data_IF_432133425154
#
_entry.id   IF_432133425154
#
_cell.length_a   1.000
_cell.length_b   1.000
_cell.length_c   1.000
_cell.angle_alpha   90.00
_cell.angle_beta   90.00
_cell.angle_gamma   90.00
#
_symmetry.space_group_name_H-M   'P 1'
#
loop_
_entity.id
_entity.type
_entity.pdbx_description
1 polymer ?
#
# COMPACT_ATOMS: atom_id res chain seq x y z
N UNK A 1 -10.74 25.76 52.36
CA UNK A 1 -9.64 25.86 52.46
C UNK A 1 -8.86 27.29 52.46
N UNK A 2 -7.92 27.24 53.36
CA UNK A 2 -7.09 28.38 53.44
C UNK A 2 -6.33 29.24 51.54
N UNK A 3 -6.18 30.43 51.65
CA UNK A 3 -5.23 31.13 50.31
C UNK A 3 -4.00 30.81 50.00
N UNK A 4 -3.54 29.50 51.19
CA UNK A 4 -2.22 29.17 50.43
C UNK A 4 -2.58 27.87 49.89
N UNK A 5 -3.31 26.44 50.21
CA UNK A 5 -3.62 25.69 49.93
C UNK A 5 -4.35 25.80 48.37
N UNK A 6 -5.15 26.75 48.47
CA UNK A 6 -5.93 27.15 46.75
C UNK A 6 -4.89 27.48 45.90
N UNK A 7 -3.77 28.30 46.27
CA UNK A 7 -2.48 28.55 45.43
C UNK A 7 -1.50 27.28 45.49
N UNK A 8 -1.32 26.02 46.13
CA UNK A 8 -1.05 25.00 45.82
C UNK A 8 -1.99 24.50 44.79
N UNK A 9 -2.97 24.12 45.16
CA UNK A 9 -3.79 23.29 44.37
C UNK A 9 -3.96 24.62 42.89
N UNK A 10 -3.84 25.26 42.43
CA UNK A 10 -3.95 26.11 41.47
C UNK A 10 -2.44 25.77 40.40
N UNK A 11 -1.31 26.09 41.60
CA UNK A 11 0.30 25.43 41.31
C UNK A 11 0.26 23.90 40.41
N UNK A 12 -0.42 23.21 41.13
CA UNK A 12 -0.26 21.29 40.70
C UNK A 12 -0.97 21.48 39.53
N UNK A 13 -2.63 22.29 39.51
CA UNK A 13 -3.07 22.03 38.29
C UNK A 13 -2.32 22.44 36.70
N UNK A 14 -1.89 24.08 37.16
CA UNK A 14 -1.34 24.77 36.04
C UNK A 14 -0.05 23.72 35.67
N UNK A 15 0.82 23.07 36.20
CA UNK A 15 2.09 22.16 36.08
C UNK A 15 1.40 20.88 35.42
N UNK A 16 0.30 20.16 35.99
CA UNK A 16 -0.04 19.15 34.80
C UNK A 16 -1.00 19.62 34.03
N UNK A 17 -1.59 20.61 33.39
CA UNK A 17 -2.07 20.97 32.29
C UNK A 17 -1.07 21.46 31.26
N UNK A 18 0.25 21.92 31.92
CA UNK A 18 1.58 22.14 31.01
C UNK A 18 2.61 21.12 30.79
N UNK A 19 2.39 20.10 31.30
CA UNK A 19 3.49 18.81 31.14
C UNK A 19 1.87 18.26 30.45
N UNK A 20 1.45 18.37 30.53
CA UNK A 20 -0.33 17.26 29.30
C UNK A 20 -0.10 18.20 27.58
N UNK A 21 0.37 19.33 27.92
CA UNK A 21 0.52 20.28 26.61
C UNK A 21 1.35 19.95 26.08
N UNK A 22 2.93 20.58 26.58
CA UNK A 22 4.70 19.70 26.13
C UNK A 22 3.86 18.31 25.64
N UNK A 23 3.65 17.13 26.01
CA UNK A 23 3.31 16.02 26.01
C UNK A 23 2.86 15.99 24.19
N UNK A 24 1.44 17.28 24.38
CA UNK A 24 0.59 16.60 22.93
C UNK A 24 1.60 17.25 21.74
N UNK A 25 2.26 18.40 22.09
CA UNK A 25 3.25 18.92 21.33
C UNK A 25 4.32 18.05 20.70
N UNK A 26 4.70 17.42 22.08
CA UNK A 26 6.14 16.67 21.40
C UNK A 26 5.62 15.25 20.50
N UNK A 27 4.19 14.82 20.70
CA UNK A 27 3.61 13.56 19.83
C UNK A 27 3.09 14.63 18.70
N UNK A 28 2.38 15.40 18.10
CA UNK A 28 2.68 16.23 16.75
C UNK A 28 3.68 16.08 15.88
N UNK A 29 4.65 16.82 16.91
CA UNK A 29 6.10 17.09 15.65
C UNK A 29 7.03 15.50 15.29
N UNK A 30 6.07 14.44 16.32
CA UNK A 30 7.07 13.22 16.25
C UNK A 30 6.06 12.28 14.53
N UNK A 31 4.75 12.71 14.82
CA UNK A 31 3.76 12.47 13.98
C UNK A 31 4.46 13.13 12.82
N UNK A 32 4.34 14.22 12.73
CA UNK A 32 5.19 15.17 11.64
C UNK A 32 6.30 14.09 10.83
N UNK A 33 7.26 14.43 11.10
CA UNK A 33 8.65 13.54 11.46
C UNK A 33 8.17 12.31 10.51
N UNK A 34 7.70 11.39 11.30
CA UNK A 34 7.10 10.08 10.75
C UNK A 34 6.41 10.51 9.01
N UNK A 35 5.82 11.31 9.17
CA UNK A 35 5.34 11.29 7.74
C UNK A 35 5.77 11.96 6.89
N UNK A 36 6.76 12.99 7.04
CA UNK A 36 7.45 13.20 6.18
C UNK A 36 8.72 12.17 5.87
N UNK A 37 8.97 11.50 6.80
CA UNK A 37 10.25 10.35 6.08
C UNK A 37 9.29 9.10 4.97
N UNK A 38 7.52 9.26 5.51
CA UNK A 38 7.11 8.30 4.33
C UNK A 38 7.01 8.99 3.04
N UNK A 39 6.65 9.87 3.10
CA UNK A 39 6.42 11.07 1.80
C UNK A 39 7.64 11.06 1.19
N UNK A 40 8.46 11.41 1.98
CA UNK A 40 10.11 11.14 0.98
C UNK A 40 10.45 9.82 0.56
N UNK A 41 9.71 8.69 1.11
CA UNK A 41 10.17 7.61 0.95
C UNK A 41 9.30 6.89 0.06
N UNK A 42 8.11 7.65 -0.62
CA UNK A 42 7.13 7.63 -1.14
C UNK A 42 7.41 7.98 -3.03
N UNK A 43 8.05 8.97 -2.72
CA UNK A 43 9.07 10.12 -3.87
C UNK A 43 9.49 9.26 -4.46
N UNK A 44 10.72 8.32 -3.57
CA UNK A 44 11.26 7.85 -4.24
C UNK A 44 10.84 6.15 -4.86
N UNK A 45 9.94 5.60 -4.38
CA UNK A 45 9.69 4.57 -4.83
C UNK A 45 9.25 5.20 -6.29
N UNK A 46 8.40 6.48 -6.40
CA UNK A 46 7.44 6.99 -7.60
C UNK A 46 8.83 7.15 -8.43
N UNK A 47 9.83 7.68 -8.34
CA UNK A 47 11.31 8.00 -9.32
C UNK A 47 11.59 6.34 -9.46
N UNK A 48 11.67 5.54 -8.96
CA UNK A 48 11.67 3.94 -9.41
C UNK A 48 11.07 3.58 -10.55
N UNK A 49 9.69 3.76 -10.47
CA UNK A 49 8.89 3.71 -11.42
C UNK A 49 8.56 4.42 -12.39
N UNK A 50 9.46 5.21 -12.61
CA UNK A 50 9.26 6.40 -13.41
C UNK A 50 8.41 6.43 -14.54
N UNK A 51 7.33 7.36 -14.93
CA UNK A 51 6.34 7.08 -16.03
C UNK A 51 5.99 5.98 -16.16
N UNK A 52 5.35 5.10 -14.80
CA UNK A 52 4.52 4.27 -14.87
C UNK A 52 3.59 4.04 -13.97
N UNK A 53 2.56 3.55 -14.28
CA UNK A 53 1.61 3.66 -13.04
C UNK A 53 1.67 2.02 -12.33
N UNK A 54 1.26 2.60 -11.26
CA UNK A 54 2.03 1.28 -9.87
C UNK A 54 0.80 0.69 -9.01
N UNK A 55 0.41 -0.54 -9.36
CA UNK A 55 -0.80 -1.23 -8.44
C UNK A 55 -0.02 -2.13 -7.41
N UNK A 56 -0.32 -1.46 -6.32
CA UNK A 56 -0.22 -2.08 -5.00
C UNK A 56 -1.19 -3.01 -4.70
N UNK A 57 -0.35 -4.26 -4.33
CA UNK A 57 -1.05 -5.13 -3.49
C UNK A 57 -0.64 -6.07 -2.26
N UNK A 58 -1.22 -6.04 -0.77
CA UNK A 58 -0.98 -6.84 0.22
C UNK A 58 -1.29 -7.71 0.54
N UNK A 59 -0.72 -8.80 0.87
CA UNK A 59 -1.67 -10.11 1.21
C UNK A 59 -1.06 -10.94 2.15
N UNK A 60 -1.45 -11.25 3.22
CA UNK A 60 -1.19 -11.92 4.61
C UNK A 60 -1.90 -12.82 5.08
N UNK A 61 -2.62 -13.43 4.50
CA UNK A 61 -4.33 -14.21 4.90
C UNK A 61 -4.07 -15.38 4.14
N UNK A 62 -4.05 -15.90 2.63
CA UNK A 62 -3.73 -16.86 1.83
C UNK A 62 -2.75 -16.46 0.67
N UNK A 63 -2.60 -17.85 0.51
CA UNK A 63 -1.74 -17.33 -1.17
C UNK A 63 -2.66 -17.51 -2.80
N UNK A 64 -3.65 -18.04 -2.31
CA UNK A 64 -4.83 -18.15 -3.23
C UNK A 64 -5.01 -16.53 -3.74
N UNK A 65 -5.09 -15.56 -3.32
CA UNK A 65 -5.56 -14.14 -3.32
C UNK A 65 -4.08 -13.62 -4.08
N UNK A 66 -2.83 -13.91 -4.01
CA UNK A 66 -1.78 -13.64 -4.43
C UNK A 66 -1.69 -14.18 -6.16
N UNK A 67 -1.94 -14.92 -5.77
CA UNK A 67 -1.99 -16.25 -7.74
C UNK A 67 -3.81 -15.52 -8.17
N UNK A 68 -4.75 -15.10 -7.96
CA UNK A 68 -5.58 -14.70 -8.40
C UNK A 68 -5.16 -12.88 -9.08
N UNK A 69 -4.40 -12.43 -7.75
CA UNK A 69 -4.04 -11.13 -8.21
C UNK A 69 -3.21 -11.53 -9.70
N UNK A 70 -1.79 -12.10 -9.85
CA UNK A 70 -1.33 -11.97 -10.34
C UNK A 70 -1.49 -12.77 -11.63
N UNK A 71 -2.88 -13.37 -11.94
CA UNK A 71 -3.17 -13.89 -12.90
C UNK A 71 -4.43 -13.04 -13.60
N UNK A 72 -4.57 -12.16 -12.94
CA UNK A 72 -5.75 -10.92 -13.26
C UNK A 72 -4.63 -9.88 -13.89
N UNK A 73 -3.94 -9.35 -13.34
CA UNK A 73 -2.29 -9.17 -13.95
C UNK A 73 -1.80 -9.05 -15.32
N UNK A 74 -1.47 -10.80 -14.90
CA UNK A 74 -1.05 -11.15 -16.54
C UNK A 74 -2.14 -11.19 -17.44
N UNK A 75 -3.47 -11.68 -17.36
CA UNK A 75 -4.37 -11.51 -18.41
C UNK A 75 -4.61 -9.94 -18.61
N UNK A 76 -4.60 -8.83 -17.85
CA UNK A 76 -4.67 -7.65 -18.34
C UNK A 76 -3.47 -7.21 -19.09
N UNK A 77 -2.52 -7.48 -19.17
CA UNK A 77 -1.35 -6.89 -20.03
C UNK A 77 -1.35 -7.86 -21.37
N UNK A 78 -2.11 -9.43 -21.48
CA UNK A 78 -2.55 -10.12 -22.32
C UNK A 78 -3.78 -9.31 -23.02
N UNK A 79 -4.33 -8.83 -22.85
CA UNK A 79 -5.78 -7.73 -23.42
C UNK A 79 -5.50 -6.48 -23.80
N UNK A 80 -4.70 -5.91 -23.13
CA UNK A 80 -3.61 -4.48 -22.87
C UNK A 80 -2.33 -4.32 -23.17
N UNK A 81 -1.65 -5.29 -24.53
CA UNK A 81 -0.54 -4.97 -24.45
C UNK A 81 0.09 -3.79 -24.73
N UNK A 82 -0.25 -2.25 -24.84
CA UNK A 82 -0.31 -0.79 -24.60
C UNK A 82 0.44 -1.09 -22.80
N UNK A 83 0.01 -1.44 -22.04
CA UNK A 83 0.31 -1.48 -20.66
C UNK A 83 1.46 -2.23 -20.82
N UNK A 84 1.88 -2.62 -21.18
CA UNK A 84 3.64 -3.60 -21.14
C UNK A 84 4.51 -2.47 -20.96
N UNK A 85 5.76 -2.24 -20.29
CA UNK A 85 6.56 -1.24 -19.61
C UNK A 85 5.78 -0.03 -19.47
N UNK A 86 4.40 0.55 -18.79
CA UNK A 86 4.05 1.31 -18.76
C UNK A 86 3.11 1.04 -17.38
N UNK A 87 3.02 -0.34 -16.69
CA UNK A 87 2.29 -0.97 -15.59
C UNK A 87 3.08 -1.72 -14.90
N UNK A 88 3.56 -1.29 -13.48
CA UNK A 88 3.89 -2.38 -12.79
C UNK A 88 2.84 -2.83 -11.37
N UNK A 89 3.25 -3.93 -11.28
CA UNK A 89 2.59 -4.39 -9.71
C UNK A 89 3.83 -4.77 -8.59
N UNK A 90 3.41 -3.82 -7.48
CA UNK A 90 3.99 -4.06 -6.40
C UNK A 90 3.11 -5.24 -5.21
N UNK A 91 3.84 -6.48 -5.53
CA UNK A 91 2.99 -7.63 -4.41
C UNK A 91 3.72 -7.30 -3.37
N UNK A 92 3.48 -7.26 -1.83
CA UNK A 92 3.57 -7.66 -0.43
C UNK A 92 2.98 -8.63 -0.41
N UNK A 93 4.05 -9.36 0.28
CA UNK A 93 3.46 -11.17 1.05
C UNK A 93 3.80 -11.18 2.32
N UNK A 94 2.87 -11.29 3.30
CA UNK A 94 3.65 -10.76 4.41
C UNK A 94 3.99 -12.14 4.88
N UNK A 95 5.16 -12.42 5.80
CA UNK A 95 5.51 -14.07 6.62
C UNK A 95 4.79 -15.04 7.31
N UNK A 96 3.36 -14.28 7.47
CA UNK A 96 2.26 -15.02 8.09
C UNK A 96 1.77 -15.84 7.15
N UNK A 97 2.03 -15.86 5.64
CA UNK A 97 1.78 -16.97 4.71
C UNK A 97 2.40 -18.28 4.82
N UNK A 98 1.87 -19.24 5.32
CA UNK A 98 2.77 -20.50 5.02
C UNK A 98 3.67 -20.83 3.87
N UNK A 99 5.10 -20.97 3.98
CA UNK A 99 5.53 -20.90 2.88
C UNK A 99 5.42 -22.44 1.85
N UNK A 100 4.71 -23.20 2.09
CA UNK A 100 4.30 -24.26 1.69
C UNK A 100 3.13 -23.62 0.42
N UNK A 101 2.18 -23.10 1.13
CA UNK A 101 1.06 -21.88 0.48
C UNK A 101 1.71 -21.61 -0.84
N UNK A 102 3.02 -20.71 -1.15
CA UNK A 102 3.88 -20.21 -1.39
C UNK A 102 5.08 -20.57 -2.77
N UNK A 103 4.88 -21.94 -2.70
CA UNK A 103 5.32 -22.66 -3.68
C UNK A 103 5.47 -22.63 -5.07
N UNK A 104 4.25 -22.31 -5.47
CA UNK A 104 4.05 -21.78 -6.82
C UNK A 104 4.64 -20.42 -7.24
N UNK A 105 4.27 -19.55 -6.31
CA UNK A 105 4.26 -18.15 -6.44
C UNK A 105 5.29 -17.55 -7.12
N UNK A 106 6.60 -17.55 -6.83
CA UNK A 106 7.87 -17.28 -7.19
C UNK A 106 7.88 -17.82 -8.64
N UNK A 107 7.51 -19.20 -9.44
CA UNK A 107 7.44 -19.21 -10.72
C UNK A 107 6.29 -18.21 -11.57
N UNK A 108 5.13 -18.03 -10.82
CA UNK A 108 4.37 -17.32 -11.89
C UNK A 108 5.16 -16.00 -11.81
N UNK A 109 5.44 -15.46 -11.15
CA UNK A 109 6.00 -14.38 -10.99
C UNK A 109 7.15 -14.10 -12.16
N UNK A 110 7.86 -15.06 -12.04
CA UNK A 110 8.52 -15.41 -12.77
C UNK A 110 8.61 -16.03 -14.19
N UNK A 111 7.49 -16.84 -14.37
CA UNK A 111 7.10 -16.57 -16.26
C UNK A 111 6.47 -15.20 -16.18
N UNK A 112 5.39 -14.17 -15.76
CA UNK A 112 4.92 -13.41 -15.80
C UNK A 112 5.93 -11.92 -16.71
N UNK A 113 6.85 -11.82 -15.56
CA UNK A 113 8.30 -11.35 -15.92
C UNK A 113 9.18 -11.60 -17.12
N UNK A 114 9.15 -12.87 -17.34
CA UNK A 114 9.58 -13.49 -18.79
C UNK A 114 8.97 -13.24 -19.96
N UNK A 115 7.27 -13.27 -19.94
CA UNK A 115 6.57 -12.94 -20.91
C UNK A 115 6.22 -11.71 -21.81
N UNK A 116 6.27 -10.52 -20.18
CA UNK A 116 6.29 -9.20 -20.42
C UNK A 116 7.51 -8.35 -19.80
N UNK A 117 8.20 -8.82 -19.37
CA UNK A 117 9.53 -7.89 -18.88
C UNK A 117 10.57 -7.88 -19.91
N UNK A 118 11.76 -7.00 -19.93
CA UNK A 118 13.00 -6.92 -20.64
C UNK A 118 13.99 -6.69 -19.64
N UNK A 119 15.05 -6.34 -19.74
CA UNK A 119 16.12 -6.74 -19.42
C UNK A 119 15.95 -4.67 -18.21
N UNK A 120 15.34 -3.74 -18.81
CA UNK A 120 15.08 -2.50 -18.22
C UNK A 120 13.76 -2.52 -17.69
N UNK A 121 12.77 -3.53 -17.49
CA UNK A 121 11.47 -3.50 -17.48
C UNK A 121 11.32 -4.54 -16.64
N UNK A 122 10.21 -4.75 -15.49
CA UNK A 122 10.36 -6.07 -14.74
C UNK A 122 8.69 -5.78 -14.47
N UNK A 123 8.05 -6.58 -14.77
CA UNK A 123 6.46 -5.61 -14.99
C UNK A 123 5.85 -6.38 -13.21
N UNK A 124 6.63 -7.44 -12.60
CA UNK A 124 6.18 -7.84 -10.92
C UNK A 124 7.25 -7.87 -9.84
N UNK A 125 7.25 -7.39 -8.98
CA UNK A 125 7.59 -6.66 -7.79
C UNK A 125 7.45 -7.57 -7.04
N UNK A 126 7.81 -8.95 -6.75
CA UNK A 126 7.34 -9.40 -5.57
C UNK A 126 8.02 -9.35 -4.34
N UNK A 127 7.78 -9.08 -3.21
CA UNK A 127 8.56 -9.44 -1.78
C UNK A 127 7.84 -10.08 -0.87
N UNK A 128 8.38 -10.84 -0.51
CA UNK A 128 8.29 -11.81 0.42
C UNK A 128 9.10 -11.66 1.95
N UNK A 129 8.21 -10.97 2.29
CA UNK A 129 9.34 -10.35 3.73
C UNK A 129 8.31 -10.00 4.51
N UNK A 130 8.20 -9.42 5.72
CA UNK A 130 7.76 -8.45 6.67
C UNK A 130 8.75 -6.94 6.39
N UNK A 131 7.83 -6.11 6.10
CA UNK A 131 8.28 -4.55 5.65
C UNK A 131 7.48 -4.04 6.62
N UNK A 132 8.48 -2.99 6.93
CA UNK A 132 8.27 -1.94 8.25
C UNK A 132 6.96 -0.96 7.48
N UNK A 133 6.16 -0.58 8.97
CA UNK A 133 5.06 0.20 8.62
C UNK A 133 5.44 1.46 8.06
N UNK A 134 6.25 1.99 8.04
CA UNK A 134 6.83 3.46 7.44
C UNK A 134 6.63 3.45 6.12
N UNK A 135 7.91 1.72 5.42
CA UNK A 135 8.22 1.61 4.07
C UNK A 135 6.62 0.74 3.24
N UNK A 136 5.56 -0.01 4.21
CA UNK A 136 4.26 -0.22 4.19
C UNK A 136 3.69 1.01 3.40
N UNK A 137 3.46 2.30 4.46
CA UNK A 137 2.63 3.34 4.36
C UNK A 137 3.33 4.08 3.20
N UNK A 138 4.95 3.83 2.63
CA UNK A 138 4.87 4.90 1.02
C UNK A 138 5.24 4.05 0.30
N UNK A 139 4.69 2.79 -0.09
CA UNK A 139 3.99 2.06 -1.28
C UNK A 139 2.42 2.36 -1.54
N UNK A 140 2.56 2.02 -0.26
CA UNK A 140 0.52 2.40 -0.60
C UNK A 140 0.06 4.19 -0.57
N UNK A 141 1.19 4.82 -0.20
CA UNK A 141 1.21 6.18 -0.93
C UNK A 141 2.29 6.67 -2.26
N UNK A 142 2.70 5.43 -2.70
CA UNK A 142 3.46 6.18 -4.06
C UNK A 142 2.70 5.50 -5.32
N UNK A 143 1.74 4.32 -4.66
CA UNK A 143 0.83 3.51 -5.77
C UNK A 143 -0.67 4.50 -6.26
N UNK A 144 -1.05 4.10 -7.46
CA UNK A 144 -1.86 4.82 -8.28
C UNK A 144 -3.25 3.95 -7.47
N UNK A 145 -3.10 2.23 -7.87
CA UNK A 145 -3.90 1.36 -7.77
C UNK A 145 -3.76 0.72 -6.23
N UNK A 146 -4.98 0.61 -5.45
CA UNK A 146 -4.51 -0.67 -4.33
C UNK A 146 -5.79 -1.31 -4.92
N UNK A 147 -5.08 -2.54 -4.92
CA UNK A 147 -5.51 -3.99 -5.61
C UNK A 147 -5.82 -5.13 -4.15
N UNK A 148 -7.08 -4.21 -3.14
CA UNK A 148 -7.54 -5.14 -2.29
C UNK A 148 -8.75 -6.73 -2.12
N UNK A 149 -8.18 -7.49 -2.32
CA UNK A 149 -9.24 -8.83 -2.09
C UNK A 149 -9.77 -9.04 -0.98
N UNK A 150 -9.66 -8.32 0.56
CA UNK A 150 -10.42 -8.75 1.28
C UNK A 150 -10.96 -6.91 2.05
N UNK A 151 -11.70 -6.94 2.90
CA UNK A 151 -12.16 -5.74 3.14
C UNK A 151 -11.24 -5.05 3.96
N UNK A 152 -10.99 -5.56 4.76
CA UNK A 152 -9.60 -5.22 5.62
C UNK A 152 -8.58 -4.40 5.10
N UNK A 153 -7.62 -5.07 3.98
CA UNK A 153 -6.28 -4.49 3.28
C UNK A 153 -7.53 -2.97 2.51
N UNK A 154 -8.86 -3.10 1.55
CA UNK A 154 -9.58 -2.44 1.57
C UNK A 154 -9.47 -1.29 2.19
N UNK A 155 -10.09 -1.21 3.83
CA UNK A 155 -9.94 -0.48 4.44
C UNK A 155 -8.57 0.44 5.05
N UNK A 156 -7.49 -0.49 5.40
CA UNK A 156 -6.18 0.09 5.21
C UNK A 156 -5.62 0.95 4.06
N UNK A 157 -5.86 0.44 2.98
CA UNK A 157 -5.65 0.98 2.22
C UNK A 157 -6.37 2.88 1.88
N UNK A 158 -7.23 2.46 2.15
CA UNK A 158 -8.35 3.97 1.75
C UNK A 158 -8.00 4.69 3.20
N UNK A 159 -7.71 4.09 4.22
CA UNK A 159 -7.59 4.94 5.48
C UNK A 159 -5.87 5.82 5.52
N UNK A 160 -5.50 5.23 4.92
CA UNK A 160 -3.73 5.62 5.10
C UNK A 160 -3.33 5.96 3.84
N UNK A 161 -4.24 6.21 2.83
CA UNK A 161 -3.52 7.19 1.21
C UNK A 161 -3.83 8.48 1.46
N UNK A 162 -2.98 9.23 1.31
CA UNK A 162 -3.35 11.45 0.79
C UNK A 162 -3.25 11.08 -0.92
N UNK A 163 -3.60 10.37 -1.69
CA UNK A 163 -2.98 10.34 -3.08
C UNK A 163 -4.72 10.48 -3.86
N UNK A 164 -4.76 11.56 -4.75
CA UNK A 164 -6.28 12.01 -4.72
C UNK A 164 -6.95 11.08 -5.88
N UNK A 165 -6.07 9.98 -6.43
CA UNK A 165 -6.01 9.09 -7.79
C UNK A 165 -6.45 7.79 -7.64
N UNK A 166 -6.41 7.37 -5.92
CA UNK A 166 -5.89 5.85 -5.54
C UNK A 166 -7.57 5.54 -5.86
N UNK A 167 -7.53 5.00 -6.80
CA UNK A 167 -8.80 3.90 -6.75
C UNK A 167 -7.83 2.72 -5.88
N UNK A 168 -9.55 2.15 -4.81
CA UNK A 168 -9.86 0.84 -4.27
C UNK A 168 -10.29 -0.24 -5.06
N UNK A 169 -9.74 -1.57 -5.70
CA UNK A 169 -10.44 -2.11 -6.28
C UNK A 169 -10.94 -3.10 -5.13
N UNK A 170 -12.02 -3.65 -5.25
CA UNK A 170 -12.85 -4.83 -4.29
C UNK A 170 -13.95 -5.57 -5.55
N UNK A 171 -13.62 -6.68 -5.23
CA UNK A 171 -14.59 -8.08 -6.58
C UNK A 171 -15.32 -8.60 -5.13
N UNK A 172 -16.31 -9.42 -5.63
CA UNK A 172 -17.06 -10.01 -4.83
C UNK A 172 -17.13 -11.63 -4.61
N UNK A 173 -16.12 -11.97 -6.01
CA UNK A 173 -15.45 -12.89 -5.54
C UNK A 173 -13.77 -12.82 -6.54
N UNK A 174 -13.03 -12.75 -5.76
CA UNK A 174 -11.59 -12.48 -6.57
C UNK A 174 -11.02 -13.70 -7.47
N UNK A 175 -11.92 -14.91 -7.22
CA UNK A 175 -11.65 -16.17 -7.92
C UNK A 175 -11.77 -15.96 -9.28
N UNK A 176 -12.62 -14.93 -9.32
CA UNK A 176 -13.22 -14.66 -10.74
C UNK A 176 -12.10 -14.27 -11.78
N UNK A 177 -10.97 -14.30 -12.02
CA UNK A 177 -10.00 -13.61 -13.06
C UNK A 177 -10.64 -12.77 -13.79
N UNK A 178 -11.69 -12.70 -15.02
CA UNK A 178 -12.23 -12.27 -15.64
C UNK A 178 -12.64 -10.68 -15.32
N UNK A 179 -13.30 -11.32 -14.70
CA UNK A 179 -14.09 -10.02 -13.59
C UNK A 179 -12.86 -8.86 -12.02
N UNK A 180 -11.88 -9.36 -11.66
CA UNK A 180 -10.55 -8.88 -11.22
C UNK A 180 -10.04 -8.20 -12.55
N UNK A 181 -9.90 -8.70 -13.91
CA UNK A 181 -8.98 -7.99 -14.54
C UNK A 181 -9.81 -6.92 -15.19
N UNK A 182 -11.23 -7.00 -15.22
CA UNK A 182 -11.89 -5.82 -16.27
C UNK A 182 -12.48 -4.98 -14.40
N UNK A 183 -12.33 -5.22 -13.74
CA UNK A 183 -12.24 -3.98 -12.00
C UNK A 183 -10.69 -3.28 -12.54
N UNK A 184 -9.83 -4.05 -12.43
CA UNK A 184 -8.27 -3.23 -12.46
C UNK A 184 -8.17 -2.69 -13.31
N UNK A 185 -9.03 -2.50 -15.14
CA UNK A 185 -8.84 -2.02 -16.35
C UNK A 185 -9.93 -0.60 -16.36
N UNK A 186 -10.85 -1.10 -15.61
CA UNK A 186 -11.79 0.10 -15.37
C UNK A 186 -10.76 1.37 -14.18
N UNK A 187 -10.25 0.91 -13.01
CA UNK A 187 -9.93 1.49 -12.23
C UNK A 187 -8.44 2.15 -13.29
N UNK A 188 -7.83 1.72 -13.89
CA UNK A 188 -6.54 2.54 -14.76
C UNK A 188 -7.47 2.99 -15.86
N UNK A 189 -8.73 3.38 -16.46
CA UNK A 189 -9.02 3.93 -17.19
C UNK A 189 -9.87 5.44 -16.25
N UNK A 190 -9.82 4.99 -15.31
CA UNK A 190 -10.28 6.35 -14.41
C UNK A 190 -9.49 7.02 -13.94
N UNK A 191 -8.28 6.67 -13.79
CA UNK A 191 -7.55 7.12 -13.51
C UNK A 191 -6.28 7.84 -14.19
N UNK A 192 -6.63 7.14 -15.35
CA UNK A 192 -5.73 8.77 -16.62
C UNK A 192 -7.01 9.33 -17.34
N UNK A 193 -7.89 9.43 -16.99
CA UNK A 193 -8.99 10.39 -17.47
C UNK A 193 -9.36 11.65 -16.29
N UNK A 194 -8.82 11.63 -15.11
CA UNK A 194 -8.68 12.74 -14.12
C UNK A 194 -7.21 13.55 -13.85
#
# INVERSE_FOLDING_TARGET
>A
MNTAEIKQVMNKASRYLETRLENQLKKIETEKITQDRINKRSRSIRNLFFDKQIVFSKEDTTAAHILYTLAAFANLLCQQPKLINRLVLVQICSSKIPAHELEAVPEIVRQINQLYGTTEFVPVHFYHQEIDQDELLAFMNAAHIGLCLNASSAKEFALHTTHPLNTTISVQDPSNIPQLTEALQNALVNHLMN
#
